data_IF_997136868970
#
_entry.id   IF_997136868970
#
_cell.length_a   1.000
_cell.length_b   1.000
_cell.length_c   1.000
_cell.angle_alpha   90.00
_cell.angle_beta   90.00
_cell.angle_gamma   90.00
#
_symmetry.space_group_name_H-M   'P 1'
#
loop_
_entity.id
_entity.type
_entity.pdbx_description
1 polymer ?
#
# COMPACT_ATOMS: atom_id res chain seq x y z
N UNK A 1 -0.97 -0.45 6.92
CA UNK A 1 -0.14 -0.24 5.47
C UNK A 1 -0.32 -1.24 4.70
N UNK A 2 -0.54 -2.05 3.65
CA UNK A 2 -0.53 -2.89 3.24
C UNK A 2 0.64 -3.46 2.07
N UNK A 3 1.98 -2.86 2.48
CA UNK A 3 3.13 -2.90 1.85
C UNK A 3 4.27 -3.10 2.79
N UNK A 4 4.93 -3.91 2.19
CA UNK A 4 6.78 -3.69 2.42
C UNK A 4 7.10 -2.14 1.67
N UNK A 5 7.70 -1.45 2.65
CA UNK A 5 7.78 0.15 2.68
C UNK A 5 8.27 0.30 0.78
N UNK A 6 7.05 0.61 0.11
CA UNK A 6 7.74 1.27 -1.07
C UNK A 6 8.91 2.37 -1.10
N UNK A 7 9.74 2.26 -1.96
CA UNK A 7 11.44 3.73 -1.86
C UNK A 7 10.11 4.67 -2.06
N UNK A 8 9.55 4.78 -2.40
CA UNK A 8 8.46 5.98 -2.41
C UNK A 8 8.00 6.81 -1.34
N UNK A 9 8.68 6.68 -0.10
CA UNK A 9 8.23 7.37 1.40
C UNK A 9 8.79 8.74 0.96
N UNK A 10 7.95 9.47 1.18
CA UNK A 10 8.21 10.82 0.97
C UNK A 10 8.57 10.93 2.57
N UNK A 11 9.78 12.66 2.59
CA UNK A 11 10.01 12.48 4.16
C UNK A 11 9.20 12.83 4.81
N UNK A 12 7.85 13.34 4.48
CA UNK A 12 6.59 13.40 5.31
C UNK A 12 5.40 12.84 4.98
N UNK A 13 5.98 11.35 4.65
CA UNK A 13 4.22 10.46 4.21
C UNK A 13 3.94 10.14 5.41
N UNK A 14 4.27 9.11 6.17
CA UNK A 14 3.73 8.76 7.50
C UNK A 14 3.40 9.74 8.22
N UNK A 15 4.21 10.69 8.71
CA UNK A 15 3.75 12.04 9.21
C UNK A 15 2.29 12.54 9.24
N UNK A 16 2.61 12.69 7.72
CA UNK A 16 1.01 13.74 7.23
C UNK A 16 -0.51 12.63 7.06
N UNK A 17 0.28 11.34 6.55
CA UNK A 17 -0.55 10.06 6.56
C UNK A 17 -1.32 10.30 7.83
N UNK A 18 -0.94 10.61 9.31
CA UNK A 18 -1.46 10.23 10.44
C UNK A 18 -1.84 11.50 11.04
N UNK A 19 -1.77 12.65 10.28
CA UNK A 19 -2.85 13.89 10.70
C UNK A 19 -3.62 14.11 10.27
N UNK A 20 -3.62 13.86 8.51
CA UNK A 20 -5.22 13.63 7.66
C UNK A 20 -5.77 13.09 7.82
N UNK A 21 -5.61 11.83 7.57
CA UNK A 21 -6.20 10.62 8.15
C UNK A 21 -6.86 10.06 8.95
N UNK A 22 -8.21 10.62 9.68
CA UNK A 22 -8.75 10.08 11.07
C UNK A 22 -8.53 8.91 11.08
N UNK A 23 -8.01 8.54 12.09
CA UNK A 23 -7.79 7.09 12.83
C UNK A 23 -8.93 6.41 12.90
N UNK A 24 -10.29 6.59 13.11
CA UNK A 24 -11.61 6.19 12.49
C UNK A 24 -11.93 5.66 11.27
N UNK A 25 -10.91 6.23 10.27
CA UNK A 25 -11.25 6.16 9.11
C UNK A 25 -11.59 4.72 8.31
N UNK A 26 -12.60 4.33 7.57
CA UNK A 26 -13.02 2.59 7.26
C UNK A 26 -11.82 2.24 6.74
N UNK A 27 -11.08 2.32 5.52
CA UNK A 27 -10.00 2.13 5.29
C UNK A 27 -9.10 1.75 6.11
N UNK A 28 -8.48 2.67 7.32
CA UNK A 28 -7.84 2.11 8.30
C UNK A 28 -8.30 0.54 8.76
N UNK A 29 -9.17 0.80 9.25
CA UNK A 29 -10.08 -0.26 10.27
C UNK A 29 -9.96 -1.63 9.57
N UNK A 30 -10.17 -1.31 7.74
CA UNK A 30 -10.06 -2.80 6.78
C UNK A 30 -8.66 -2.77 6.90
N UNK A 31 -7.76 -2.37 6.50
CA UNK A 31 -6.21 -2.42 6.41
C UNK A 31 -6.00 -2.93 7.99
N UNK A 32 -6.56 -3.03 9.27
CA UNK A 32 -5.92 -3.27 10.11
C UNK A 32 -6.54 -4.66 10.51
N UNK A 33 -7.78 -5.35 9.80
CA UNK A 33 -8.38 -6.72 10.06
C UNK A 33 -8.13 -7.48 8.49
N UNK A 34 -7.71 -7.10 7.25
CA UNK A 34 -7.19 -8.03 6.31
C UNK A 34 -6.02 -7.20 5.78
N UNK A 35 -5.62 -8.93 5.57
CA UNK A 35 -4.27 -8.79 4.73
C UNK A 35 -4.71 -9.02 3.33
N UNK A 36 -3.90 -7.68 2.32
CA UNK A 36 -4.07 -7.98 1.23
C UNK A 36 -3.19 -8.37 0.39
N UNK A 37 -1.93 -9.17 1.16
CA UNK A 37 -1.08 -9.83 0.41
C UNK A 37 -1.11 -10.63 -0.41
N UNK A 38 -2.24 -11.53 -0.62
CA UNK A 38 -2.78 -12.13 -1.78
C UNK A 38 -3.11 -11.00 -3.62
N UNK A 39 -3.60 -9.95 -3.26
CA UNK A 39 -3.64 -9.58 -4.61
C UNK A 39 -2.84 -9.17 -5.23
N UNK A 40 -1.21 -9.13 -4.85
CA UNK A 40 -0.42 -9.01 -5.39
C UNK A 40 -0.10 -10.10 -6.38
N UNK A 41 -0.02 -11.47 -5.73
CA UNK A 41 -0.03 -12.74 -6.86
C UNK A 41 -0.96 -12.74 -7.72
N UNK A 42 -2.53 -12.35 -7.62
CA UNK A 42 -3.59 -12.69 -8.41
C UNK A 42 -3.32 -11.49 -9.34
N UNK A 43 -2.70 -10.59 -9.07
CA UNK A 43 -2.23 -9.46 -10.42
C UNK A 43 -0.79 -9.52 -11.29
N UNK A 44 -0.18 -10.33 -11.01
CA UNK A 44 1.13 -10.65 -10.77
C UNK A 44 1.24 -10.67 -12.70
N UNK A 45 0.21 -11.70 -13.53
CA UNK A 45 0.00 -11.97 -15.14
C UNK A 45 0.35 -10.61 -15.44
N UNK A 46 -0.78 -9.24 -14.61
CA UNK A 46 -0.45 -8.10 -15.62
C UNK A 46 0.18 -7.07 -15.68
N UNK A 47 1.27 -7.07 -15.10
CA UNK A 47 2.20 -6.53 -14.81
C UNK A 47 3.80 -6.73 -15.42
N UNK A 48 4.44 -6.22 -15.65
CA UNK A 48 5.73 -6.48 -16.42
C UNK A 48 6.68 -6.31 -15.23
N UNK A 49 7.60 -7.35 -14.88
CA UNK A 49 8.90 -7.16 -14.09
C UNK A 49 9.61 -6.54 -14.59
N UNK A 50 10.04 -5.67 -16.14
CA UNK A 50 11.01 -5.19 -16.70
C UNK A 50 10.69 -3.57 -16.62
N UNK A 51 9.49 -3.26 -17.20
CA UNK A 51 8.86 -1.94 -17.28
C UNK A 51 7.85 -1.56 -16.65
N UNK A 52 8.00 0.23 -16.11
CA UNK A 52 6.77 0.46 -15.65
C UNK A 52 6.86 0.49 -14.00
N UNK A 53 5.70 1.06 -13.40
CA UNK A 53 5.58 0.72 -12.00
C UNK A 53 5.40 -0.93 -11.59
N UNK A 54 6.25 -1.38 -10.61
CA UNK A 54 5.93 -2.76 -10.28
C UNK A 54 4.45 -2.89 -9.70
N UNK A 55 3.48 -4.14 -9.99
CA UNK A 55 2.30 -4.39 -8.75
C UNK A 55 3.08 -4.74 -7.57
N UNK A 56 2.72 -3.39 -6.70
CA UNK A 56 2.34 -2.84 -5.65
C UNK A 56 3.69 -3.69 -5.07
N UNK A 57 4.55 -3.76 -4.98
CA UNK A 57 5.73 -3.98 -4.11
C UNK A 57 6.10 -2.49 -3.16
#
# INVERSE_FOLDING_TARGET
MLRPKSPQNSFYGSYLYDRIVPQDHLLRKINAVVDFSFVNELVKDRYTPDFGRPSCM
#
